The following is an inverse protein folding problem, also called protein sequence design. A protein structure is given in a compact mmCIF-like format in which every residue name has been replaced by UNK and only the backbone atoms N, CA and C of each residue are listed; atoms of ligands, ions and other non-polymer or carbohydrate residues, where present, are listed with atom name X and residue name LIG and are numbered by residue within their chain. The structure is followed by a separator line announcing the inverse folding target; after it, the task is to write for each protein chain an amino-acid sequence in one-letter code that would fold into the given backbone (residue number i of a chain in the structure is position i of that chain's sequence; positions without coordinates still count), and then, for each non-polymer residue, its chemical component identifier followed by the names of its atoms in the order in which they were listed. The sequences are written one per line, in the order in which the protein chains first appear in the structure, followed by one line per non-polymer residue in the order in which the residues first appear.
data_IF_591982269044
#
_entry.id   IF_591982269044
#
_cell.length_a   1.000
_cell.length_b   1.000
_cell.length_c   1.000
_cell.angle_alpha   90.00
_cell.angle_beta   90.00
_cell.angle_gamma   90.00
#
_symmetry.space_group_name_H-M   'P 1'
#
loop_
_entity.id
_entity.type
_entity.pdbx_description
1 polymer ?
#
# COMPACT_ATOMS: atom_id res chain seq x y z
N UNK A 1 26.74 -37.73 -18.93
CA UNK A 1 25.59 -36.70 -19.68
C UNK A 1 24.92 -35.86 -18.91
N UNK A 2 24.46 -36.24 -17.97
CA UNK A 2 23.52 -35.72 -16.53
C UNK A 2 24.08 -34.85 -15.77
N UNK A 3 25.36 -35.31 -15.02
CA UNK A 3 25.85 -34.50 -14.23
C UNK A 3 26.17 -33.21 -14.57
N UNK A 4 26.54 -32.63 -15.88
CA UNK A 4 27.15 -31.39 -16.44
C UNK A 4 25.38 -30.72 -16.78
N UNK A 5 24.35 -31.30 -17.11
CA UNK A 5 22.87 -30.67 -17.22
C UNK A 5 21.99 -30.13 -15.57
N UNK A 6 22.92 -31.14 -14.36
CA UNK A 6 22.31 -31.10 -13.00
C UNK A 6 22.95 -29.81 -12.56
N UNK A 7 23.98 -29.83 -12.74
CA UNK A 7 24.98 -28.29 -12.40
C UNK A 7 24.36 -27.43 -13.07
N UNK A 8 23.92 -27.29 -14.29
CA UNK A 8 23.35 -26.63 -15.34
C UNK A 8 22.23 -25.83 -14.60
N UNK A 9 21.64 -26.95 -14.18
CA UNK A 9 20.36 -26.64 -14.04
C UNK A 9 20.35 -25.90 -12.50
N UNK A 10 21.10 -26.39 -11.46
CA UNK A 10 21.49 -25.84 -10.50
C UNK A 10 21.83 -24.01 -10.69
N UNK A 11 22.91 -23.89 -11.56
CA UNK A 11 23.37 -23.00 -11.88
C UNK A 11 22.02 -22.09 -12.44
N UNK A 12 21.41 -22.32 -12.87
CA UNK A 12 20.42 -21.49 -13.14
C UNK A 12 19.18 -21.34 -12.36
N UNK A 13 18.83 -21.94 -11.47
CA UNK A 13 18.70 -21.58 -10.41
C UNK A 13 19.32 -20.88 -9.18
N UNK A 14 20.57 -20.89 -9.31
CA UNK A 14 21.26 -19.86 -8.88
C UNK A 14 21.52 -18.47 -9.58
N UNK A 15 21.17 -18.72 -11.00
CA UNK A 15 21.02 -16.80 -11.76
C UNK A 15 19.33 -16.91 -11.90
N UNK A 16 18.29 -17.24 -11.03
CA UNK A 16 17.22 -16.54 -11.04
C UNK A 16 18.39 -15.56 -9.83
N UNK A 17 18.08 -14.34 -10.60
CA UNK A 17 18.75 -12.59 -10.31
C UNK A 17 17.60 -12.37 -9.20
N UNK A 18 17.66 -12.55 -7.86
CA UNK A 18 17.31 -12.38 -6.45
C UNK A 18 17.10 -10.42 -6.42
N UNK A 19 16.26 -10.01 -6.80
CA UNK A 19 16.51 -8.66 -6.81
C UNK A 19 16.86 -8.04 -5.08
N UNK A 20 17.96 -8.48 -4.81
CA UNK A 20 18.74 -7.80 -3.88
C UNK A 20 18.35 -6.09 -3.87
N UNK A 21 17.02 -5.54 -3.27
CA UNK A 21 17.32 -4.79 -2.83
C UNK A 21 18.76 -4.08 -1.98
N UNK A 22 19.27 -2.42 -2.41
CA UNK A 22 20.50 -2.36 -2.44
C UNK A 22 20.11 -1.46 -0.88
N UNK A 23 19.40 -1.19 -0.29
CA UNK A 23 18.84 -0.42 0.69
C UNK A 23 19.35 -0.54 1.90
N UNK A 24 20.20 -0.24 2.34
CA UNK A 24 21.13 -0.03 4.11
C UNK A 24 20.10 0.78 4.95
N UNK A 25 20.10 0.25 6.45
CA UNK A 25 20.18 1.44 6.88
C UNK A 25 21.45 0.78 8.08
N UNK A 26 21.81 2.47 8.23
CA UNK A 26 23.22 2.96 8.66
C UNK A 26 22.68 3.82 9.94
N UNK A 27 22.80 3.63 11.15
CA UNK A 27 22.67 4.49 12.45
C UNK A 27 20.74 4.99 12.41
N UNK A 28 20.14 4.26 11.99
CA UNK A 28 18.62 4.98 11.56
C UNK A 28 18.29 5.54 10.33
N UNK A 29 19.12 5.95 9.28
CA UNK A 29 19.02 6.75 8.28
C UNK A 29 19.55 5.58 7.44
N UNK A 30 18.07 4.99 6.20
CA UNK A 30 18.06 4.14 5.07
C UNK A 30 18.96 5.32 3.52
N UNK A 31 19.91 4.32 3.17
CA UNK A 31 20.58 5.07 2.08
C UNK A 31 20.42 3.84 0.84
N UNK A 32 20.92 4.74 -0.09
CA UNK A 32 21.19 3.76 -1.27
C UNK A 32 19.89 3.76 -2.06
N UNK A 33 18.26 4.11 -1.63
CA UNK A 33 17.55 4.06 -2.31
C UNK A 33 17.33 4.69 -4.06
N UNK A 34 16.48 3.59 -4.64
CA UNK A 34 16.22 4.20 -5.60
C UNK A 34 15.18 3.88 -6.08
N UNK A 35 14.79 5.47 -6.77
CA UNK A 35 12.94 5.75 -6.96
C UNK A 35 13.10 6.22 -8.96
N UNK A 36 12.68 5.45 -9.61
CA UNK A 36 12.81 5.21 -11.44
C UNK A 36 11.64 5.99 -11.95
N UNK A 37 11.78 7.23 -12.43
CA UNK A 37 10.72 7.41 -13.43
C UNK A 37 10.87 7.22 -14.63
N UNK A 38 9.67 6.02 -15.13
CA UNK A 38 9.36 5.50 -16.21
C UNK A 38 9.47 6.63 -17.38
N UNK A 39 10.17 6.33 -18.69
CA UNK A 39 10.72 7.39 -19.94
C UNK A 39 9.38 7.93 -20.39
N UNK A 40 8.13 7.07 -20.36
CA UNK A 40 6.55 7.45 -21.03
C UNK A 40 6.27 8.32 -19.95
N UNK A 41 6.59 8.45 -18.90
CA UNK A 41 6.04 9.88 -18.02
C UNK A 41 6.49 10.92 -18.83
N UNK A 42 5.97 12.35 -18.83
CA UNK A 42 6.24 13.58 -19.24
C UNK A 42 6.93 14.15 -18.28
N UNK A 43 8.08 15.44 -18.56
CA UNK A 43 8.53 16.24 -18.02
C UNK A 43 8.07 17.19 -17.35
N UNK A 44 8.04 16.50 -15.82
CA UNK A 44 8.01 18.07 -14.82
C UNK A 44 8.12 17.95 -13.57
N UNK A 45 8.74 19.41 -13.26
CA UNK A 45 9.53 19.18 -12.39
C UNK A 45 9.17 18.77 -10.89
N UNK A 46 7.98 19.19 -10.58
CA UNK A 46 7.23 18.88 -9.63
C UNK A 46 6.82 17.32 -9.12
N UNK A 47 6.97 16.37 -9.88
CA UNK A 47 7.30 15.28 -9.70
C UNK A 47 8.45 14.92 -8.62
N UNK A 48 9.66 15.62 -9.03
CA UNK A 48 10.79 15.68 -8.36
C UNK A 48 10.85 16.24 -6.77
N UNK A 49 10.04 17.25 -6.90
CA UNK A 49 9.88 18.03 -5.57
C UNK A 49 9.20 17.52 -4.42
N UNK A 50 8.02 16.63 -5.56
CA UNK A 50 7.00 15.94 -4.62
C UNK A 50 7.43 15.03 -4.03
N UNK A 51 7.99 13.86 -5.15
CA UNK A 51 8.80 12.70 -4.49
C UNK A 51 9.76 13.26 -3.27
N UNK A 52 11.48 14.16 -3.36
CA UNK A 52 11.34 14.42 -2.32
C UNK A 52 10.91 14.90 -0.57
N UNK A 53 9.18 15.42 -1.39
CA UNK A 53 8.67 15.95 0.15
C UNK A 53 8.07 14.74 1.20
N UNK A 54 7.68 13.51 0.29
CA UNK A 54 7.66 12.52 0.66
C UNK A 54 8.15 11.90 1.70
N UNK A 55 9.40 11.86 1.79
CA UNK A 55 10.29 11.65 2.29
C UNK A 55 10.42 12.07 3.41
N UNK A 56 10.01 13.26 4.00
CA UNK A 56 9.56 13.98 4.73
C UNK A 56 9.03 13.52 6.22
N UNK A 57 8.14 12.43 5.95
CA UNK A 57 6.78 12.41 6.85
C UNK A 57 6.99 11.01 7.66
N UNK A 58 8.05 10.45 7.67
CA UNK A 58 8.74 8.67 8.05
C UNK A 58 8.80 9.15 9.50
N UNK A 59 10.05 9.88 9.93
CA UNK A 59 10.47 10.01 11.17
C UNK A 59 9.74 9.96 12.56
N UNK A 60 8.57 10.66 12.47
CA UNK A 60 7.14 10.29 13.49
C UNK A 60 6.54 9.62 13.77
N UNK A 61 6.51 8.41 12.18
CA UNK A 61 5.56 7.68 12.64
C UNK A 61 6.64 6.20 12.91
N UNK A 62 7.61 6.46 12.70
CA UNK A 62 8.61 5.70 13.36
C UNK A 62 9.20 5.43 15.25
N UNK A 63 8.33 6.75 15.97
CA UNK A 63 9.07 6.72 17.32
C UNK A 63 11.01 7.31 16.60
N UNK A 64 10.78 8.04 15.86
CA UNK A 64 11.52 9.13 15.65
C UNK A 64 13.14 7.93 16.26
N UNK A 65 12.60 6.32 14.91
CA UNK A 65 14.11 5.59 15.00
C UNK A 65 14.79 5.90 13.26
N UNK A 66 13.37 5.85 12.62
CA UNK A 66 14.09 5.55 10.83
C UNK A 66 13.67 6.84 10.16
N UNK A 67 14.27 7.27 9.04
CA UNK A 67 14.80 8.23 8.71
C UNK A 67 15.28 8.00 7.08
N UNK A 68 14.55 8.86 6.30
CA UNK A 68 15.86 8.74 4.98
C UNK A 68 16.45 9.75 5.22
N UNK A 69 17.90 8.97 4.56
CA UNK A 69 19.62 9.91 4.49
C UNK A 69 19.60 10.01 3.49
N UNK A 70 19.45 8.80 2.11
CA UNK A 70 20.16 9.29 0.91
C UNK A 70 19.36 8.75 -0.44
N UNK A 71 19.20 8.85 -0.68
CA UNK A 71 17.93 8.96 -2.62
C UNK A 71 18.88 9.24 -2.98
N UNK A 72 18.41 8.14 -4.49
CA UNK A 72 18.25 8.28 -5.99
C UNK A 72 17.48 8.36 -6.64
N UNK A 73 17.08 9.59 -7.41
CA UNK A 73 16.41 9.70 -8.24
C UNK A 73 16.68 9.65 -9.75
N UNK A 74 16.63 7.94 -10.66
CA UNK A 74 16.67 7.73 -11.92
C UNK A 74 16.06 8.74 -12.56
N UNK A 75 16.24 10.08 -13.34
CA UNK A 75 15.84 10.43 -14.60
C UNK A 75 15.86 10.12 -15.96
N UNK A 76 14.88 9.82 -16.60
CA UNK A 76 14.72 9.19 -17.72
C UNK A 76 15.51 10.07 -18.88
N UNK A 77 16.22 9.81 -20.03
CA UNK A 77 16.75 10.35 -21.15
C UNK A 77 15.57 11.07 -22.54
N UNK A 78 14.56 10.46 -21.71
CA UNK A 78 13.32 11.23 -22.59
C UNK A 78 12.92 12.47 -22.23
N UNK A 79 13.69 12.98 -20.72
CA UNK A 79 13.50 14.43 -20.20
C UNK A 79 14.93 15.21 -20.47
N UNK A 80 14.70 16.35 -20.83
CA UNK A 80 15.77 17.35 -21.06
C UNK A 80 17.19 17.23 -19.76
N UNK A 81 18.51 16.97 -20.26
CA UNK A 81 19.25 16.95 -19.42
C UNK A 81 19.96 18.49 -18.65
N UNK A 82 20.08 17.96 -17.38
CA UNK A 82 20.67 19.30 -16.73
C UNK A 82 22.35 19.01 -16.26
N UNK A 83 22.89 19.95 -15.60
CA UNK A 83 24.01 20.02 -15.21
C UNK A 83 24.24 19.37 -14.03
N UNK A 84 23.29 19.37 -13.25
CA UNK A 84 23.21 19.13 -11.62
C UNK A 84 22.97 17.38 -11.45
N UNK A 85 22.69 16.82 -12.71
CA UNK A 85 22.38 15.47 -12.54
C UNK A 85 23.76 14.63 -12.84
N UNK A 86 23.45 13.82 -11.65
CA UNK A 86 24.91 12.78 -11.66
C UNK A 86 24.75 11.74 -12.53
N UNK A 87 25.65 11.18 -12.72
CA UNK A 87 25.91 9.89 -13.92
C UNK A 87 25.44 8.93 -12.95
N UNK A 88 24.36 7.36 -13.36
CA UNK A 88 24.43 6.47 -12.93
C UNK A 88 25.39 5.29 -12.82
N UNK A 89 25.76 4.48 -11.44
CA UNK A 89 26.76 3.97 -11.03
C UNK A 89 26.21 2.39 -11.20
N UNK A 90 25.39 2.27 -10.09
CA UNK A 90 24.77 0.77 -10.19
C UNK A 90 23.46 0.57 -10.13
N UNK A 91 22.36 2.11 -9.82
CA UNK A 91 21.21 1.82 -9.52
C UNK A 91 21.18 1.78 -11.04
N UNK A 92 19.47 1.01 -11.20
CA UNK A 92 18.61 0.33 -12.44
C UNK A 92 16.96 0.91 -11.96
N UNK A 93 16.59 1.25 -13.11
CA UNK A 93 15.10 1.28 -12.99
C UNK A 93 14.04 -0.40 -12.11
N UNK A 94 15.18 -0.95 -13.03
CA UNK A 94 14.73 -2.84 -12.20
C UNK A 94 14.68 -2.93 -10.58
N UNK A 95 16.01 -2.56 -10.58
CA UNK A 95 16.08 -2.70 -8.58
C UNK A 95 15.17 -1.17 -8.14
N UNK A 96 14.63 -0.36 -8.69
CA UNK A 96 14.31 0.81 -8.00
C UNK A 96 13.19 0.25 -6.89
N UNK A 97 13.32 0.72 -5.52
CA UNK A 97 12.01 0.61 -4.32
C UNK A 97 10.71 1.38 -4.84
N UNK A 98 11.23 2.46 -5.73
CA UNK A 98 9.81 3.04 -5.73
C UNK A 98 9.83 3.40 -7.45
N UNK A 99 8.42 2.95 -8.29
CA UNK A 99 8.64 3.81 -9.25
C UNK A 99 7.42 4.63 -9.60
N UNK A 100 7.87 5.37 -10.76
CA UNK A 100 7.01 6.06 -11.30
C UNK A 100 6.27 6.06 -12.65
N UNK A 101 5.38 5.11 -12.83
CA UNK A 101 5.08 4.66 -14.16
C UNK A 101 3.15 5.32 -14.63
N UNK A 102 2.47 4.98 -15.52
CA UNK A 102 1.97 4.81 -16.03
C UNK A 102 0.89 3.89 -14.75
N UNK A 103 -0.68 4.77 -14.82
CA UNK A 103 -1.60 4.12 -13.90
C UNK A 103 -1.52 2.49 -14.22
N UNK A 104 -1.97 1.52 -13.72
CA UNK A 104 -2.28 0.27 -13.74
C UNK A 104 -3.25 -0.24 -13.85
N UNK A 105 -3.77 -1.31 -14.64
CA UNK A 105 -5.59 -1.58 -14.89
C UNK A 105 -6.59 -0.98 -13.65
N UNK A 106 -6.00 -2.51 -13.05
CA UNK A 106 -6.51 -2.36 -11.97
C UNK A 106 -6.63 -1.47 -10.08
N UNK A 107 -5.39 -0.84 -10.54
CA UNK A 107 -5.03 0.65 -9.47
C UNK A 107 -5.48 1.51 -9.53
N UNK A 108 -5.69 2.13 -11.00
CA UNK A 108 -5.25 3.60 -11.51
C UNK A 108 -4.55 4.29 -10.85
N UNK A 109 -5.18 5.60 -10.34
CA UNK A 109 -4.17 6.13 -9.10
C UNK A 109 -3.74 5.85 -8.09
N UNK A 110 -4.03 4.75 -8.12
CA UNK A 110 -3.91 4.52 -5.96
C UNK A 110 -2.65 3.90 -6.12
N UNK A 111 -1.61 4.75 -4.89
CA UNK A 111 -0.44 3.90 -4.72
C UNK A 111 -0.60 2.78 -4.13
N UNK A 112 0.18 2.06 -4.33
CA UNK A 112 0.32 0.46 -4.00
C UNK A 112 1.88 0.09 -3.89
N UNK A 113 1.84 -1.20 -3.10
CA UNK A 113 3.30 -1.97 -2.99
C UNK A 113 3.32 -3.12 -3.42
N UNK A 114 4.05 -3.84 -4.64
CA UNK A 114 3.88 -5.17 -5.24
C UNK A 114 4.29 -5.98 -4.02
N UNK A 115 3.78 -6.50 -3.32
CA UNK A 115 4.19 -7.65 -2.30
C UNK A 115 3.13 -8.87 -2.28
N UNK A 116 3.81 -9.73 -2.23
CA UNK A 116 3.21 -11.25 -2.63
C UNK A 116 4.21 -12.08 -1.39
N UNK A 117 4.55 -11.85 -0.87
CA UNK A 117 5.17 -12.88 0.36
C UNK A 117 4.98 -12.66 1.84
N UNK A 118 4.79 -13.76 2.41
CA UNK A 118 4.57 -13.68 3.74
C UNK A 118 5.26 -12.88 4.51
N UNK A 119 4.32 -13.08 6.48
CA UNK A 119 4.70 -11.74 7.20
C UNK A 119 6.13 -11.37 7.30
N UNK A 120 6.71 -10.34 7.30
CA UNK A 120 7.93 -9.88 8.05
C UNK A 120 8.93 -9.94 6.68
N UNK A 121 8.44 -10.38 5.42
CA UNK A 121 8.65 -10.19 4.00
C UNK A 121 9.26 -9.12 3.58
N UNK A 122 10.35 -9.00 2.80
CA UNK A 122 10.23 -7.35 2.11
C UNK A 122 9.43 -7.39 0.67
N UNK A 123 8.69 -6.75 0.75
CA UNK A 123 7.75 -6.43 -1.11
C UNK A 123 8.72 -6.10 -2.22
N UNK A 124 8.54 -6.19 -3.69
CA UNK A 124 9.25 -5.82 -4.71
C UNK A 124 9.64 -4.30 -4.94
N UNK A 125 8.50 -3.20 -4.71
CA UNK A 125 8.28 -2.14 -5.57
C UNK A 125 7.12 -1.65 -4.95
N UNK A 126 7.09 -0.18 -4.77
CA UNK A 126 6.00 1.01 -4.22
C UNK A 126 6.05 1.69 -6.11
N UNK A 127 4.55 1.44 -6.29
CA UNK A 127 4.08 2.26 -7.19
C UNK A 127 3.56 3.70 -7.30
N UNK A 128 3.74 4.40 -7.56
CA UNK A 128 3.23 5.59 -7.52
C UNK A 128 3.06 6.30 -9.28
N UNK A 129 1.67 6.91 -9.38
CA UNK A 129 1.11 7.53 -10.52
C UNK A 129 1.92 9.08 -10.51
N UNK A 130 2.15 9.76 -11.70
CA UNK A 130 2.14 11.23 -11.74
C UNK A 130 1.04 11.49 -11.42
N UNK A 131 -0.02 11.08 -11.77
CA UNK A 131 -1.33 12.14 -11.02
C UNK A 131 -1.26 12.30 -10.04
N UNK A 132 -1.17 10.75 -9.05
CA UNK A 132 -1.32 10.28 -7.54
C UNK A 132 0.06 11.71 -6.88
N UNK A 133 1.27 12.11 -7.89
CA UNK A 133 1.95 12.94 -7.09
C UNK A 133 1.73 14.27 -7.70
N UNK A 134 0.75 14.84 -8.44
CA UNK A 134 0.93 15.90 -8.85
C UNK A 134 -0.64 16.48 -8.39
N UNK A 135 -1.76 15.65 -7.81
CA UNK A 135 -3.25 16.29 -8.36
C UNK A 135 -3.62 16.30 -6.95
N UNK A 136 -3.65 17.25 -5.99
CA UNK A 136 -4.11 18.08 -4.97
C UNK A 136 -5.24 17.36 -4.70
N UNK A 137 -6.34 17.11 -5.83
CA UNK A 137 -7.65 16.53 -4.94
C UNK A 137 -7.73 14.84 -4.50
N UNK A 138 -6.61 14.56 -5.43
CA UNK A 138 -6.09 12.88 -4.46
C UNK A 138 -5.81 13.00 -3.22
N UNK A 139 -5.68 14.09 -2.32
CA UNK A 139 -5.11 13.94 -1.43
C UNK A 139 -6.58 14.27 0.01
N UNK A 140 -7.53 14.66 -0.72
CA UNK A 140 -9.12 14.28 0.09
C UNK A 140 -9.36 12.81 0.04
N UNK A 141 -8.46 11.94 -1.49
CA UNK A 141 -9.09 10.69 -1.36
C UNK A 141 -8.21 9.61 -0.75
N UNK A 142 -6.78 9.84 -0.75
CA UNK A 142 -5.91 9.01 -0.21
C UNK A 142 -5.11 9.36 0.99
N UNK A 143 -5.54 10.87 1.12
CA UNK A 143 -4.51 11.32 2.57
C UNK A 143 -3.79 12.14 2.30
N UNK A 144 -3.01 12.98 3.10
CA UNK A 144 -1.56 13.56 2.88
C UNK A 144 -0.20 12.33 2.09
N UNK A 145 0.14 12.76 1.43
CA UNK A 145 0.64 12.12 0.36
C UNK A 145 1.90 11.36 1.34
N UNK A 146 2.65 11.99 2.03
CA UNK A 146 3.33 11.54 3.14
C UNK A 146 3.34 10.60 3.99
N UNK A 147 2.11 10.22 4.51
CA UNK A 147 1.60 8.98 5.21
C UNK A 147 1.29 8.18 4.24
N UNK A 148 0.66 8.29 3.17
CA UNK A 148 0.29 7.04 2.06
C UNK A 148 1.71 6.50 2.03
N UNK A 149 2.75 7.49 1.41
CA UNK A 149 4.21 6.65 1.58
C UNK A 149 4.57 6.02 2.99
N UNK A 150 4.14 6.47 3.74
CA UNK A 150 4.66 5.87 5.02
C UNK A 150 4.18 4.24 4.75
N UNK A 151 2.40 4.42 4.84
CA UNK A 151 1.98 3.33 4.83
C UNK A 151 2.54 2.05 3.40
N UNK A 152 2.86 2.52 2.60
CA UNK A 152 3.61 1.57 1.76
C UNK A 152 4.93 0.95 1.88
N UNK A 153 5.40 2.17 2.69
CA UNK A 153 6.44 1.57 2.71
C UNK A 153 6.85 0.62 3.93
N UNK A 154 6.19 0.55 4.27
CA UNK A 154 5.72 -0.44 5.63
C UNK A 154 5.43 -1.76 5.05
N UNK A 155 4.37 -1.90 4.09
CA UNK A 155 4.33 -3.17 3.00
C UNK A 155 5.71 -3.75 2.12
N UNK A 156 6.35 -2.59 1.94
CA UNK A 156 7.60 -2.67 1.06
C UNK A 156 8.30 -3.75 2.03
N UNK A 157 8.93 -2.77 3.40
CA UNK A 157 10.45 -2.65 4.05
C UNK A 157 10.17 -4.24 4.99
N UNK A 158 8.89 -4.05 5.28
CA UNK A 158 8.74 -4.74 6.55
C UNK A 158 7.20 -6.00 6.76
N UNK A 159 7.16 -5.71 5.45
CA UNK A 159 6.11 -7.61 4.92
C UNK A 159 4.81 -7.00 6.18
N UNK A 160 4.23 -5.79 6.14
CA UNK A 160 3.03 -5.77 6.98
C UNK A 160 2.07 -5.92 6.20
N UNK A 161 0.80 -5.86 6.57
CA UNK A 161 -0.31 -6.60 5.77
C UNK A 161 -1.19 -5.13 5.96
N UNK A 162 -2.42 -4.59 5.52
CA UNK A 162 -3.82 -3.83 5.81
C UNK A 162 -4.46 -4.40 6.92
N UNK A 163 -4.96 -2.97 7.95
CA UNK A 163 -5.43 -3.76 9.18
C UNK A 163 -6.88 -3.29 9.18
N UNK A 164 -7.59 -2.70 7.83
CA UNK A 164 -8.88 -2.94 7.17
C UNK A 164 -8.77 -4.20 6.18
N UNK A 165 -10.04 -4.71 5.81
CA UNK A 165 -10.69 -5.43 5.01
C UNK A 165 -12.29 -5.12 4.59
N UNK A 166 -12.43 -4.92 3.26
CA UNK A 166 -13.69 -4.77 2.06
C UNK A 166 -14.15 -5.96 2.25
N UNK A 167 -13.67 -6.93 2.56
CA UNK A 167 -14.58 -8.64 2.07
C UNK A 167 -15.25 -8.67 3.35
N UNK A 168 -14.21 -8.75 4.49
CA UNK A 168 -14.87 -9.16 5.82
C UNK A 168 -14.93 -7.71 6.81
N UNK A 169 -15.73 -6.56 6.23
CA UNK A 169 -15.47 -4.82 7.22
C UNK A 169 -15.98 -5.17 8.47
N UNK A 170 -16.77 -5.88 8.75
CA UNK A 170 -17.96 -6.72 10.17
C UNK A 170 -17.28 -8.11 10.55
N UNK A 171 -17.11 -7.77 12.27
CA UNK A 171 -16.73 -9.42 12.56
C UNK A 171 -17.43 -9.20 14.11
N UNK A 172 -17.82 -10.47 14.43
CA UNK A 172 -18.51 -10.78 16.00
C UNK A 172 -17.91 -10.78 17.06
N UNK A 173 -17.57 -10.00 18.15
CA UNK A 173 -16.55 -9.62 18.97
C UNK A 173 -17.10 -10.75 20.05
N UNK A 174 -16.54 -11.72 20.61
CA UNK A 174 -16.68 -12.39 21.95
C UNK A 174 -15.94 -12.12 22.86
N UNK A 175 -17.02 -11.35 23.84
CA UNK A 175 -15.92 -11.04 25.20
C UNK A 175 -16.44 -10.35 26.29
N UNK A 176 -17.61 -10.28 25.87
CA UNK A 176 -18.46 -9.57 26.79
C UNK A 176 -20.17 -10.20 27.09
N UNK A 177 -19.97 -11.57 27.03
CA UNK A 177 -21.81 -12.39 27.51
C UNK A 177 -22.74 -11.95 26.39
N UNK A 178 -22.33 -10.79 25.54
CA UNK A 178 -22.90 -9.89 24.43
C UNK A 178 -22.27 -9.82 23.01
N UNK A 179 -23.05 -10.55 22.32
CA UNK A 179 -22.10 -10.78 20.90
C UNK A 179 -22.72 -9.64 19.86
N UNK A 180 -21.53 -8.57 20.12
CA UNK A 180 -21.52 -7.47 19.55
C UNK A 180 -20.34 -7.49 18.31
N UNK A 181 -21.69 -6.73 17.32
CA UNK A 181 -20.83 -6.60 15.55
C UNK A 181 -19.93 -5.50 15.72
N UNK A 182 -18.41 -5.33 15.30
CA UNK A 182 -17.94 -4.68 15.44
C UNK A 182 -17.27 -4.26 13.64
N UNK A 183 -16.73 -2.88 13.52
CA UNK A 183 -15.57 -3.06 12.56
C UNK A 183 -14.85 -3.49 12.55
N UNK A 184 -14.10 -4.19 10.96
CA UNK A 184 -12.55 -4.29 11.11
C UNK A 184 -11.39 -3.29 10.91
N UNK A 185 -10.74 -3.26 12.21
CA UNK A 185 -9.92 -2.24 12.42
C UNK A 185 -9.09 -2.30 13.43
N UNK A 186 -7.82 -1.82 13.24
CA UNK A 186 -6.40 -2.17 14.09
C UNK A 186 -7.14 -1.69 15.82
N UNK A 187 -7.82 -0.75 16.07
CA UNK A 187 -7.94 0.00 17.20
C UNK A 187 -9.48 -0.07 17.71
N UNK A 188 -10.57 -0.53 18.63
CA UNK A 188 -11.51 -0.45 19.13
C UNK A 188 -11.64 0.85 19.21
N UNK A 189 -10.72 1.58 19.63
CA UNK A 189 -11.29 3.26 19.99
C UNK A 189 -11.82 3.82 18.99
N UNK A 190 -11.48 3.45 17.75
CA UNK A 190 -11.50 4.76 17.02
C UNK A 190 -13.12 4.76 16.64
N UNK A 191 -13.87 6.25 16.43
CA UNK A 191 -14.92 6.11 16.92
C UNK A 191 -15.79 5.94 15.18
N UNK A 192 -17.41 6.29 15.07
CA UNK A 192 -17.81 6.26 13.86
C UNK A 192 -19.14 5.33 13.73
N UNK A 193 -19.78 5.18 12.37
CA UNK A 193 -20.85 5.09 12.58
C UNK A 193 -21.27 3.63 11.51
N UNK A 194 -21.87 3.15 11.66
CA UNK A 194 -22.50 1.84 11.22
C UNK A 194 -23.90 2.15 9.90
N UNK A 195 -23.26 2.90 8.55
CA UNK A 195 -24.75 2.54 7.55
C UNK A 195 -24.39 2.14 6.15
N UNK A 196 -25.80 2.04 5.72
CA UNK A 196 -25.70 2.13 4.04
C UNK A 196 -25.81 3.57 3.78
N UNK A 197 -25.25 3.69 2.40
CA UNK A 197 -25.51 4.93 2.16
C UNK A 197 -25.91 4.63 0.51
N UNK A 198 -27.01 5.15 -0.11
CA UNK A 198 -27.51 5.47 -1.08
C UNK A 198 -27.43 6.66 -1.75
N UNK A 199 -26.83 6.83 -3.24
CA UNK A 199 -26.73 7.91 -3.81
C UNK A 199 -27.42 7.98 -4.90
N UNK A 200 -27.59 8.85 -5.29
CA UNK A 200 -28.92 9.38 -6.37
C UNK A 200 -28.10 10.59 -7.20
N UNK A 201 -26.92 10.52 -8.50
CA UNK A 201 -26.17 11.23 -9.26
C UNK A 201 -25.38 11.76 -7.93
N UNK A 202 -25.32 13.03 -7.57
CA UNK A 202 -24.25 14.14 -6.77
C UNK A 202 -25.04 14.08 -5.27
N UNK A 203 -26.28 13.36 -4.83
CA UNK A 203 -27.50 13.16 -3.69
C UNK A 203 -27.14 11.72 -2.88
N UNK A 204 -25.99 11.70 -2.14
CA UNK A 204 -25.67 10.68 -0.49
C UNK A 204 -26.73 11.30 0.39
N UNK A 205 -27.66 10.23 0.97
CA UNK A 205 -28.33 9.75 1.68
C UNK A 205 -27.45 8.21 2.32
N UNK A 206 -27.59 8.79 3.70
CA UNK A 206 -27.30 7.64 4.67
C UNK A 206 -28.39 7.19 5.87
N UNK A 207 -28.48 6.20 5.89
CA UNK A 207 -29.35 5.49 7.46
C UNK A 207 -28.66 4.17 8.02
N UNK A 208 -28.92 3.70 9.50
CA UNK A 208 -28.10 3.14 10.19
C UNK A 208 -28.25 1.44 9.82
N UNK A 209 -27.39 0.90 10.09
CA UNK A 209 -27.38 -0.51 9.44
C UNK A 209 -28.37 -1.25 9.85
N UNK A 210 -29.14 -2.48 9.35
CA UNK A 210 -29.52 -3.01 10.09
C UNK A 210 -28.80 -4.75 10.56
N UNK A 211 -29.08 -5.31 12.12
CA UNK A 211 -28.60 -6.41 12.34
C UNK A 211 -29.28 -7.40 11.37
N UNK A 212 -28.79 -8.42 10.60
CA UNK A 212 -29.27 -9.73 10.09
C UNK A 212 -28.81 -10.66 10.58
N UNK A 213 -29.65 -11.62 11.24
CA UNK A 213 -30.12 -12.60 12.15
C UNK A 213 -29.61 -13.88 11.44
N UNK A 214 -29.48 -13.62 10.34
CA UNK A 214 -29.47 -14.95 9.35
C UNK A 214 -27.57 -15.22 9.59
N UNK A 215 -27.06 -13.78 9.26
CA UNK A 215 -25.75 -14.17 9.27
C UNK A 215 -24.76 -13.27 10.65
N UNK A 216 -25.24 -12.90 11.46
CA UNK A 216 -24.94 -12.61 12.95
C UNK A 216 -24.27 -11.35 12.66
N UNK A 217 -24.44 -10.50 11.74
CA UNK A 217 -23.93 -9.50 11.07
C UNK A 217 -24.59 -8.52 10.72
N UNK A 218 -24.06 -6.98 10.03
CA UNK A 218 -25.23 -6.36 9.11
C UNK A 218 -25.45 -6.33 8.25
N UNK A 219 -25.98 -6.30 7.62
CA UNK A 219 -27.21 -6.20 6.18
C UNK A 219 -26.07 -6.06 4.92
N UNK A 220 -26.10 -6.15 3.78
CA UNK A 220 -25.40 -6.27 2.63
C UNK A 220 -25.50 -5.18 2.69
N UNK A 221 -23.91 -4.30 2.67
CA UNK A 221 -23.65 -2.71 1.68
C UNK A 221 -23.51 -1.75 3.03
N UNK A 222 -23.93 -2.32 4.58
CA UNK A 222 -23.55 -1.79 5.69
C UNK A 222 -21.74 -1.22 5.46
N UNK A 223 -21.64 -0.53 5.68
CA UNK A 223 -20.40 0.20 6.07
C UNK A 223 -20.16 0.75 7.34
N UNK A 224 -18.44 0.86 8.23
CA UNK A 224 -18.63 1.39 9.18
C UNK A 224 -17.37 2.99 8.30
N UNK A 225 -18.32 4.07 8.51
CA UNK A 225 -17.72 5.16 8.28
C UNK A 225 -17.43 5.89 10.12
N UNK A 226 -15.68 6.47 9.77
CA UNK A 226 -15.12 6.92 11.07
C UNK A 226 -15.61 8.36 11.25
N UNK A 227 -15.57 9.09 12.39
CA UNK A 227 -15.84 10.32 12.79
C UNK A 227 -14.51 10.89 12.28
N UNK A 228 -14.80 11.85 11.31
CA UNK A 228 -13.63 12.71 10.94
C UNK A 228 -12.60 13.36 11.86
N UNK A 229 -13.50 13.49 12.92
CA UNK A 229 -12.97 14.35 14.18
C UNK A 229 -12.62 13.19 15.39
N UNK A 230 -11.63 12.65 15.53
CA UNK A 230 -11.43 11.80 16.61
C UNK A 230 -9.73 12.03 17.41
N UNK A 231 -9.41 11.31 18.45
CA UNK A 231 -8.06 11.72 18.69
C UNK A 231 -7.36 10.20 18.31
N UNK A 232 -7.39 9.29 18.34
CA UNK A 232 -7.13 7.81 18.34
C UNK A 232 -5.72 7.82 16.98
N UNK A 233 -4.68 7.59 17.65
CA UNK A 233 -3.03 7.91 16.98
C UNK A 233 -3.36 6.40 16.06
N UNK A 234 -3.88 5.62 16.45
CA UNK A 234 -3.79 4.39 15.34
C UNK A 234 -4.54 3.71 14.59
N UNK A 235 -4.63 3.39 13.62
CA UNK A 235 -3.39 3.07 12.96
C UNK A 235 -3.06 3.03 11.05
N UNK A 236 -1.65 4.05 11.26
CA UNK A 236 -1.43 4.03 9.78
C UNK A 236 -1.86 2.99 8.84
N UNK A 237 -2.15 1.83 8.83
CA UNK A 237 -2.11 0.56 8.29
C UNK A 237 -3.93 0.64 8.25
N UNK A 238 -4.79 1.47 8.98
CA UNK A 238 -5.75 1.15 9.24
C UNK A 238 -6.64 2.69 8.13
N UNK A 239 -5.89 3.66 8.59
CA UNK A 239 -6.69 4.92 8.42
C UNK A 239 -5.57 6.09 7.93
N UNK A 240 -4.93 6.16 7.23
CA UNK A 240 -3.40 6.86 6.57
C UNK A 240 -4.14 8.24 6.41
N UNK A 241 -5.97 8.25 5.76
CA UNK A 241 -6.16 9.65 5.53
C UNK A 241 -6.58 10.33 6.80
N UNK A 242 -6.47 10.36 8.05
CA UNK A 242 -7.05 11.02 9.20
C UNK A 242 -5.56 11.62 9.94
N UNK A 243 -6.20 13.20 10.17
CA UNK A 243 -5.00 13.84 10.34
C UNK A 243 -4.65 13.58 11.86
N UNK A 244 -5.12 12.56 13.33
CA UNK A 244 -5.17 12.17 14.38
C UNK A 244 -3.84 10.68 13.82
N UNK A 245 -4.02 10.03 13.10
CA UNK A 245 -3.49 8.78 12.92
C UNK A 245 -2.07 9.51 12.46
N UNK A 246 -1.02 8.57 13.49
CA UNK A 246 0.58 9.35 13.47
C UNK A 246 1.48 8.17 14.01
N UNK A 247 0.81 6.75 14.08
CA UNK A 247 1.38 5.30 14.53
C UNK A 247 0.90 4.61 14.08
N UNK A 248 1.84 3.24 13.98
CA UNK A 248 1.60 2.06 13.69
C UNK A 248 0.98 1.61 14.78
N UNK A 249 -0.28 0.50 14.55
CA UNK A 249 -0.87 -0.28 15.43
C UNK A 249 -0.21 -0.87 16.41
N UNK A 250 0.02 -1.26 18.23
CA UNK A 250 1.15 -1.69 18.42
C UNK A 250 0.04 -2.18 19.60
N UNK A 251 0.58 -3.39 20.70
CA UNK A 251 -0.01 -4.28 21.51
C UNK A 251 -0.72 -3.44 22.67
N UNK A 252 -0.85 -2.34 22.86
CA UNK A 252 -1.80 -1.79 23.51
C UNK A 252 -3.15 -1.36 22.58
N UNK A 253 -3.48 -1.19 21.26
CA UNK A 253 -3.98 -0.73 20.42
C UNK A 253 -4.36 -1.59 19.69
N UNK A 254 -4.21 -2.84 19.48
CA UNK A 254 -4.45 -3.96 18.52
C UNK A 254 -5.51 -4.58 19.16
N UNK A 255 -6.43 -5.00 17.96
CA UNK A 255 -7.43 -5.76 17.94
C UNK A 255 -7.29 -7.14 17.53
N UNK A 256 -6.87 -8.05 18.05
CA UNK A 256 -6.73 -9.73 17.73
C UNK A 256 -8.20 -10.22 16.83
N UNK A 257 -8.93 -9.44 17.44
CA UNK A 257 -10.41 -10.42 16.75
C UNK A 257 -10.74 -9.65 15.29
N UNK A 258 -10.17 -8.76 15.01
CA UNK A 258 -10.18 -7.98 13.59
C UNK A 258 -9.91 -9.04 12.24
N UNK A 259 -11.46 -9.04 11.42
CA UNK A 259 -10.70 -9.95 10.22
C UNK A 259 -9.81 -9.31 9.37
N UNK A 260 -8.64 -8.29 9.54
CA UNK A 260 -7.70 -8.04 8.53
C UNK A 260 -7.09 -9.28 7.89
N UNK A 261 -5.89 -8.74 6.73
CA UNK A 261 -5.44 -9.44 6.42
C UNK A 261 -3.87 -9.32 7.70
N UNK A 262 -3.45 -8.37 8.28
CA UNK A 262 -2.39 -8.27 9.14
C UNK A 262 -2.40 -9.47 10.36
N UNK A 263 -3.81 -9.79 10.74
CA UNK A 263 -4.09 -10.47 11.64
C UNK A 263 -3.78 -12.37 11.20
N UNK A 264 -4.61 -12.09 9.95
CA UNK A 264 -4.31 -13.35 9.26
C UNK A 264 -3.00 -13.95 8.49
N UNK A 265 -2.40 -13.13 8.20
CA UNK A 265 -0.90 -13.45 7.52
C UNK A 265 0.18 -13.39 8.53
N UNK A 266 0.22 -12.26 9.44
CA UNK A 266 1.06 -12.23 10.55
C UNK A 266 0.74 -13.45 12.08
N UNK A 267 0.22 -13.82 12.14
CA UNK A 267 -0.47 -14.89 12.89
C UNK A 267 -0.66 -13.93 14.71
N UNK A 268 -1.67 -12.84 13.91
CA UNK A 268 -2.16 -11.70 15.42
C UNK A 268 -1.64 -11.00 15.83
N UNK A 269 -0.07 -11.00 15.30
CA UNK A 269 0.98 -9.93 15.36
C UNK A 269 0.03 -8.67 15.34
N UNK A 270 0.22 -7.38 15.92
CA UNK A 270 0.52 -6.42 15.80
C UNK A 270 1.36 -5.62 14.18
N UNK A 271 0.96 -4.61 13.89
CA UNK A 271 1.91 -3.97 12.50
C UNK A 271 3.41 -3.78 13.15
N UNK A 272 3.11 -3.03 14.56
CA UNK A 272 4.45 -2.55 14.98
C UNK A 272 5.27 -3.96 15.71
N UNK A 273 4.95 -5.08 16.11
CA UNK A 273 5.47 -6.00 16.65
C UNK A 273 6.26 -6.81 15.78
N UNK A 274 5.55 -6.38 14.59
CA UNK A 274 6.19 -7.00 13.17
C UNK A 274 7.38 -6.26 13.27
N UNK A 275 7.27 -4.78 13.07
CA UNK A 275 8.36 -3.78 12.55
C UNK A 275 9.97 -3.97 13.67
N UNK A 276 9.13 -4.23 15.32
CA UNK A 276 10.12 -4.12 16.12
C UNK A 276 10.69 -5.85 15.87
N UNK A 277 10.34 -6.86 15.29
CA UNK A 277 10.95 -7.59 15.00
C UNK A 277 12.29 -7.56 13.63
N UNK A 278 11.67 -7.13 13.23
CA UNK A 278 12.80 -7.19 11.91
C UNK A 278 14.08 -6.64 12.43
N UNK A 279 15.31 -6.69 11.22
CA UNK A 279 16.37 -6.50 11.17
C UNK A 279 16.75 -5.95 11.46
N UNK A 280 16.34 -4.02 11.23
CA UNK A 280 16.01 -2.70 10.75
C UNK A 280 16.15 -1.89 12.27
N UNK A 281 15.10 -2.85 13.23
CA UNK A 281 14.57 -2.51 14.48
C UNK A 281 16.41 -2.97 15.00
N UNK A 282 16.17 -3.75 15.57
CA UNK A 282 17.78 -4.63 15.95
C UNK A 282 18.77 -4.37 15.77
N UNK A 283 19.20 -3.54 14.54
CA UNK A 283 20.30 -2.46 14.00
C UNK A 283 20.09 -1.09 13.89
N UNK A 284 19.27 -0.77 14.72
CA UNK A 284 18.75 1.07 15.03
C UNK A 284 18.61 0.77 16.79
N UNK A 285 18.56 2.58 17.44
CA UNK A 285 18.35 3.06 18.32
C UNK A 285 17.10 4.03 18.02
N UNK A 286 16.82 4.79 18.91
CA UNK A 286 15.79 5.90 18.83
C UNK A 286 16.99 6.82 18.54
N UNK A 287 16.92 7.86 18.11
CA UNK A 287 17.65 8.69 17.71
C UNK A 287 17.48 10.54 18.06
N UNK A 288 17.77 10.95 19.30
CA UNK A 288 17.59 11.87 20.04
C UNK A 288 18.08 13.49 19.04
N UNK A 289 18.55 13.18 18.15
CA UNK A 289 19.14 14.32 17.40
C UNK A 289 17.62 14.92 16.41
N UNK A 290 18.10 15.90 15.71
CA UNK A 290 16.82 16.81 14.90
C UNK A 290 16.90 15.83 13.88
N UNK A 291 15.73 16.02 13.27
CA UNK A 291 15.80 14.96 11.75
C UNK A 291 16.60 16.18 11.07
N UNK A 292 17.23 14.94 9.80
CA UNK A 292 17.81 15.65 9.03
C UNK A 292 17.01 15.55 7.29
N UNK A 293 17.23 16.45 6.90
CA UNK A 293 16.47 16.28 5.50
C UNK A 293 17.05 15.17 4.89
N UNK A 294 16.45 14.61 3.91
CA UNK A 294 17.04 13.40 3.23
C UNK A 294 18.10 14.13 2.05
N UNK A 295 19.57 13.57 1.92
CA UNK A 295 20.04 13.98 0.49
C UNK A 295 19.37 13.21 -0.45
N UNK A 296 19.03 14.07 -1.65
CA UNK A 296 18.36 13.01 -3.28
C UNK A 296 19.21 13.88 -3.75
N UNK A 297 20.03 13.07 -4.81
CA UNK A 297 20.29 12.61 -6.38
C UNK A 297 20.07 12.36 -7.36
N UNK A 298 19.63 13.43 -8.43
CA UNK A 298 19.17 13.05 -9.94
C UNK A 298 19.97 12.58 -10.57
N UNK A 299 19.65 11.81 -11.07
CA UNK A 299 20.90 10.89 -11.39
C UNK A 299 19.99 10.22 -13.10
N UNK A 300 20.84 10.82 -14.52
CA UNK A 300 20.92 10.03 -15.39
C UNK A 300 21.66 8.81 -15.92
N UNK A 301 20.91 7.90 -16.69
CA UNK A 301 21.65 6.98 -17.11
C UNK A 301 22.39 7.34 -17.99
N UNK A 302 23.42 6.25 -18.83
CA UNK A 302 23.45 6.24 -20.34
C UNK A 302 22.99 5.89 -21.26
N UNK A 303 22.24 4.76 -20.93
CA UNK A 303 20.83 4.13 -22.30
C UNK A 303 19.73 4.56 -21.33
N UNK A 304 19.10 4.14 -22.47
CA UNK A 304 17.56 3.57 -21.73
C UNK A 304 17.11 2.42 -20.86
N UNK A 305 16.64 2.50 -20.09
CA UNK A 305 16.42 1.67 -18.56
C UNK A 305 15.91 0.40 -19.22
N UNK A 306 16.46 -0.44 -18.83
CA UNK A 306 15.27 -1.78 -19.12
C UNK A 306 14.37 -1.66 -18.27
N UNK A 307 13.23 -1.70 -18.49
CA UNK A 307 11.83 -1.35 -17.98
C UNK A 307 10.97 -3.15 -18.04
N UNK A 308 11.27 -3.83 -17.27
CA UNK A 308 10.62 -4.70 -17.28
C UNK A 308 8.84 -4.65 -17.61
N UNK A 309 8.30 -5.37 -18.46
CA UNK A 309 6.73 -5.80 -18.61
C UNK A 309 6.41 -5.82 -17.69
N UNK A 310 4.92 -4.83 -17.62
CA UNK A 310 4.11 -4.81 -16.49
C UNK A 310 4.02 -6.26 -16.20
N UNK A 311 3.86 -6.64 -14.53
CA UNK A 311 4.24 -8.10 -13.85
C UNK A 311 2.59 -8.61 -14.16
N UNK A 312 2.74 -9.50 -15.11
CA UNK A 312 1.29 -9.88 -15.27
C UNK A 312 0.89 -10.94 -14.36
N UNK A 313 -0.18 -10.79 -13.44
CA UNK A 313 -0.20 -11.95 -12.18
C UNK A 313 -0.39 -13.12 -12.49
N UNK A 314 -0.84 -13.62 -13.50
CA UNK A 314 -0.67 -15.14 -13.89
C UNK A 314 0.20 -15.75 -13.73
N UNK A 315 1.54 -15.18 -13.25
CA UNK A 315 2.31 -15.93 -12.78
C UNK A 315 2.51 -16.42 -11.11
N UNK A 316 1.82 -15.80 -10.44
CA UNK A 316 1.74 -15.96 -9.14
C UNK A 316 1.91 -17.71 -8.98
N UNK A 317 2.62 -18.16 -8.00
CA UNK A 317 2.36 -19.65 -7.55
C UNK A 317 0.87 -19.56 -6.82
N UNK A 318 0.06 -20.97 -6.91
CA UNK A 318 -1.58 -21.22 -7.10
C UNK A 318 -1.19 -20.99 -4.70
N UNK A 319 -0.59 -20.80 -4.07
CA UNK A 319 -0.37 -20.80 -2.92
C UNK A 319 -0.77 -19.48 -2.32
N UNK A 320 -0.83 -18.37 -2.98
CA UNK A 320 -0.64 -16.99 -2.18
C UNK A 320 -2.20 -16.42 -3.31
N UNK A 321 -3.45 -16.07 -2.47
CA UNK A 321 -4.10 -15.37 -2.85
C UNK A 321 -3.62 -14.14 -3.64
N UNK A 322 -4.37 -13.86 -4.63
CA UNK A 322 -3.80 -12.70 -4.84
C UNK A 322 -4.63 -11.30 -4.37
N UNK A 323 -4.21 -10.32 -3.71
CA UNK A 323 -5.07 -9.36 -2.83
C UNK A 323 -6.35 -9.40 -3.94
N UNK A 324 -7.43 -9.18 -3.32
CA UNK A 324 -8.79 -9.07 -3.45
C UNK A 324 -8.84 -7.93 -4.47
N UNK A 325 -9.87 -7.81 -5.21
CA UNK A 325 -9.74 -6.63 -6.73
C UNK A 325 -10.24 -5.61 -5.94
N UNK A 326 -9.57 -4.55 -5.67
CA UNK A 326 -10.36 -3.11 -5.16
C UNK A 326 -10.54 -3.01 -6.47
N UNK A 327 -12.52 -2.68 -6.06
CA UNK A 327 -13.06 -2.37 -7.53
C UNK A 327 -13.03 -0.80 -7.95
N UNK A 328 -13.25 -0.92 -9.35
CA UNK A 328 -12.46 0.80 -9.80
C UNK A 328 -13.27 1.86 -9.53
N UNK A 329 -12.32 2.20 -8.74
CA UNK A 329 -13.17 3.97 -7.97
C UNK A 329 -13.63 4.59 -9.02
N UNK A 330 -14.36 4.69 -9.45
CA UNK A 330 -15.29 5.94 -9.62
C UNK A 330 -15.80 6.65 -8.65
N UNK A 331 -15.16 7.61 -8.67
CA UNK A 331 -15.71 8.25 -7.35
C UNK A 331 -16.14 10.12 -8.58
N UNK A 332 -17.49 9.90 -8.49
CA UNK A 332 -18.25 11.05 -8.56
C UNK A 332 -18.61 12.11 -7.40
N UNK A 333 -18.57 13.41 -7.48
CA UNK A 333 -18.15 14.21 -6.24
C UNK A 333 -19.16 14.42 -5.58
N UNK A 334 -19.59 14.62 -4.24
CA UNK A 334 -20.62 15.67 -4.12
C UNK A 334 -19.99 16.32 -3.15
N UNK A 335 -20.54 18.31 -3.19
CA UNK A 335 -20.31 19.02 -2.69
C UNK A 335 -20.90 18.74 -1.03
N UNK A 336 -20.93 18.70 -0.22
CA UNK A 336 -21.11 18.53 1.21
C UNK A 336 -20.01 18.76 2.14
N UNK A 337 -19.87 20.07 3.31
CA UNK A 337 -19.33 20.24 4.03
C UNK A 337 -18.88 19.98 5.10
N UNK A 338 -19.56 18.68 5.54
CA UNK A 338 -19.64 17.90 6.98
C UNK A 338 -19.23 16.41 6.60
N UNK A 339 -19.18 15.92 5.05
CA UNK A 339 -18.82 14.25 5.11
C UNK A 339 -17.88 14.63 4.05
N UNK A 340 -16.19 14.03 3.89
CA UNK A 340 -15.61 13.71 3.05
C UNK A 340 -15.61 12.60 3.01
N UNK A 341 -15.51 12.43 1.30
CA UNK A 341 -15.76 10.84 0.52
C UNK A 341 -14.65 9.80 1.00
N UNK A 342 -15.44 9.26 1.11
CA UNK A 342 -14.88 7.54 1.64
C UNK A 342 -14.43 7.04 -0.01
N UNK A 343 -13.35 6.31 -0.23
CA UNK A 343 -12.64 6.00 -1.12
C UNK A 343 -14.01 4.96 -1.81
N UNK A 344 -14.18 5.01 -2.99
CA UNK A 344 -15.69 5.01 -3.86
C UNK A 344 -16.18 3.56 -3.72
N UNK A 345 -17.47 2.91 -3.35
CA UNK A 345 -17.94 1.65 -3.19
C UNK A 345 -18.09 1.25 -4.75
N UNK A 346 -17.74 0.01 -5.34
CA UNK A 346 -17.87 -0.49 -6.34
C UNK A 346 -19.66 -0.03 -7.31
N UNK A 347 -19.76 0.24 -8.28
CA UNK A 347 -21.25 0.46 -9.21
C UNK A 347 -21.30 -1.07 -9.21
N UNK A 348 -23.01 -1.09 -8.80
CA UNK A 348 -23.43 -2.33 -8.83
C UNK A 348 -24.09 -2.47 -10.19
N UNK A 349 -22.98 -3.67 -10.56
CA UNK A 349 -23.03 -3.50 -12.54
C UNK A 349 -24.15 -4.34 -12.49
N UNK A 350 -25.62 -4.35 -12.94
CA UNK A 350 -26.82 -4.90 -13.92
C UNK A 350 -26.13 -6.38 -14.40
N UNK A 351 -26.17 -7.27 -14.25
CA UNK A 351 -26.77 -8.61 -15.20
C UNK A 351 -26.08 -8.40 -16.58
N UNK A 352 -25.01 -9.25 -17.00
CA UNK A 352 -24.77 -9.55 -18.27
C UNK A 352 -25.36 -10.85 -18.38
N UNK A 353 -26.37 -11.30 -19.23
CA UNK A 353 -26.92 -12.54 -19.91
C UNK A 353 -25.31 -13.49 -20.75
N UNK A 354 -25.83 -14.69 -19.82
CA UNK A 354 -24.49 -15.74 -20.43
C UNK A 354 -25.11 -16.11 -21.51
N UNK A 355 -24.20 -15.93 -22.28
CA UNK A 355 -24.02 -16.64 -24.12
C UNK A 355 -23.47 -17.67 -23.53
N UNK A 356 -24.39 -18.83 -23.84
CA UNK A 356 -23.95 -20.22 -23.64
C UNK A 356 -23.23 -21.16 -24.40
N UNK A 357 -21.53 -21.35 -23.87
CA UNK A 357 -20.60 -21.85 -24.62
C UNK A 357 -21.25 -23.77 -23.92
N UNK A 358 -21.42 -24.33 -25.24
CA UNK A 358 -21.53 -25.79 -25.33
C UNK A 358 -20.34 -26.35 -24.70
N UNK A 359 -20.85 -27.11 -23.88
CA UNK A 359 -19.55 -28.16 -23.00
C UNK A 359 -20.01 -29.58 -23.84
N UNK A 360 -19.16 -30.16 -24.19
CA UNK A 360 -19.29 -31.12 -25.08
C UNK A 360 -19.53 -32.43 -23.99
N UNK A 361 -20.29 -33.44 -24.11
CA UNK A 361 -20.39 -34.46 -22.73
C UNK A 361 -19.62 -35.29 -23.24
N UNK A 362 -19.33 -35.76 -22.03
CA UNK A 362 -18.36 -37.17 -21.95
C UNK A 362 -19.29 -37.76 -21.24
N UNK A 363 -20.03 -38.56 -21.78
CA UNK A 363 -21.24 -39.86 -21.36
C UNK A 363 -19.92 -40.94 -20.96
N UNK A 364 -20.12 -41.92 -19.82
CA UNK A 364 -19.19 -42.70 -19.26
C UNK A 364 -18.62 -43.71 -19.90
#
# INVERSE_FOLDING_TARGET
MGFNRLVLLLALQLLYTMRVSMVQLNTGGYEDIVIGINPKIPEDNRIIENLKRLLLTYFHATKQRFYFKMVKILIPLTWKTKPEYLRVRTESYDKAEIIVADPFLKYGDEPYTLQYEGCGEKGRYIHFTSNFLLNETLVDVYGPRGRVFVHEWAHLRWGVYDEYNYDAPFYVSAGSGTTKVEATRCSADVTGKYVVQSCKGDSCITRPCKYDYRTDLYEAGCIFVPDRRQNTPASIMYMQGFSSVTEFCNNTTHNIQATNLQNKVCNYRSTWEVIMSSPDFTSSSSISAPYQRPTSHCCRPKTEFNIPPPYHPTSLPPHIPAPPNPPPLSCHHPLSPNLITIPCLPPISTVFLLCPVELPLFHP
#
